data_IF_079770516267
#
_entry.id   IF_079770516267
#
_cell.length_a   1.000
_cell.length_b   1.000
_cell.length_c   1.000
_cell.angle_alpha   90.00
_cell.angle_beta   90.00
_cell.angle_gamma   90.00
#
_symmetry.space_group_name_H-M   'P 1'
#
loop_
_entity.id
_entity.type
_entity.pdbx_description
1 polymer ?
#
# COMPACT_ATOMS: atom_id res chain seq x y z
N UNK A 1 -16.13 6.66 -16.60
CA UNK A 1 -14.76 6.96 -17.16
C UNK A 1 -14.50 7.09 -18.88
N UNK A 2 -13.94 5.97 -18.96
CA UNK A 2 -14.03 6.38 -21.02
C UNK A 2 -15.13 6.72 -21.59
N UNK A 3 -16.33 5.99 -21.27
CA UNK A 3 -17.78 6.64 -21.53
C UNK A 3 -18.14 8.20 -21.51
N UNK A 4 -17.35 8.73 -20.22
CA UNK A 4 -18.08 10.04 -19.69
C UNK A 4 -16.48 11.14 -20.01
N UNK A 5 -15.46 10.54 -20.79
CA UNK A 5 -14.48 11.48 -21.01
C UNK A 5 -13.37 11.74 -19.72
N UNK A 6 -13.65 11.43 -18.42
CA UNK A 6 -13.16 11.19 -17.10
C UNK A 6 -11.74 10.96 -17.20
N UNK A 7 -11.52 9.90 -17.57
CA UNK A 7 -10.00 9.09 -17.56
C UNK A 7 -9.03 9.63 -17.32
N UNK A 8 -8.86 10.72 -18.18
CA UNK A 8 -7.29 11.74 -18.53
C UNK A 8 -7.50 12.44 -17.12
N UNK A 9 -8.65 12.43 -16.13
CA UNK A 9 -8.45 13.21 -15.20
C UNK A 9 -9.00 12.43 -14.06
N UNK A 10 -8.54 11.15 -13.93
CA UNK A 10 -8.68 9.86 -12.70
C UNK A 10 -7.83 9.80 -12.65
N UNK A 11 -7.39 9.56 -11.27
CA UNK A 11 -6.41 8.56 -10.49
C UNK A 11 -7.20 7.51 -9.71
N UNK A 12 -6.68 6.29 -10.51
CA UNK A 12 -7.68 5.16 -10.07
C UNK A 12 -6.28 4.34 -9.02
N UNK A 13 -6.26 3.57 -8.27
CA UNK A 13 -5.42 3.33 -6.97
C UNK A 13 -6.40 1.94 -7.12
N UNK A 14 -5.58 0.77 -7.49
CA UNK A 14 -6.12 -0.80 -6.38
C UNK A 14 -4.94 -1.04 -5.94
N UNK A 15 -5.58 -2.12 -4.70
CA UNK A 15 -5.38 -2.40 -3.89
C UNK A 15 -5.81 -3.45 -3.29
N UNK A 16 -5.14 -4.23 -1.96
CA UNK A 16 -6.11 -5.31 -0.71
C UNK A 16 -5.81 -4.73 0.55
N UNK A 17 -6.37 -4.72 1.41
CA UNK A 17 -6.21 -4.33 2.88
C UNK A 17 -5.62 -5.16 3.40
N UNK A 18 -5.55 -6.50 3.19
CA UNK A 18 -4.37 -7.66 3.57
C UNK A 18 -4.06 -8.31 2.78
N UNK A 19 -3.17 -9.67 3.23
CA UNK A 19 -2.77 -11.10 2.37
C UNK A 19 -4.66 -11.77 2.26
N UNK A 20 -4.39 -12.17 1.52
CA UNK A 20 -5.66 -13.80 0.94
C UNK A 20 -6.11 -14.59 2.08
N UNK A 21 -7.47 -14.54 2.12
CA UNK A 21 -7.86 -15.98 2.99
C UNK A 21 -7.96 -17.55 2.21
N UNK A 22 -7.02 -18.12 2.63
CA UNK A 22 -6.80 -19.24 1.98
C UNK A 22 -7.87 -20.14 1.84
N UNK A 23 -8.57 -20.63 3.76
CA UNK A 23 -9.96 -21.01 3.61
C UNK A 23 -10.94 -20.67 2.73
N UNK A 24 -11.25 -19.29 2.42
CA UNK A 24 -11.89 -18.65 1.79
C UNK A 24 -11.69 -18.94 -0.19
N UNK A 25 -10.41 -19.59 -0.11
CA UNK A 25 -9.98 -19.93 -1.50
C UNK A 25 -8.75 -18.81 -2.37
N UNK A 26 -8.72 -17.57 -1.45
CA UNK A 26 -7.34 -17.14 -1.94
C UNK A 26 -6.29 -17.72 -2.53
N UNK A 27 -5.48 -16.85 -2.64
CA UNK A 27 -4.00 -17.84 -2.67
C UNK A 27 -2.94 -16.29 -2.89
N UNK A 28 -1.66 -16.22 -2.09
CA UNK A 28 -0.97 -15.44 -1.74
C UNK A 28 0.27 -15.20 -2.95
N UNK A 29 0.56 -16.39 -3.51
CA UNK A 29 1.75 -17.08 -4.35
C UNK A 29 2.89 -17.75 -3.61
N UNK A 30 4.02 -17.39 -4.33
CA UNK A 30 4.90 -17.53 -3.05
C UNK A 30 5.47 -16.72 -1.96
N UNK A 31 4.68 -16.36 -1.40
CA UNK A 31 4.83 -15.69 0.02
C UNK A 31 4.13 -16.70 0.83
N UNK A 32 4.82 -16.72 2.60
CA UNK A 32 4.53 -17.03 3.41
C UNK A 32 3.69 -16.69 4.41
N UNK A 33 2.54 -17.87 4.27
CA UNK A 33 1.56 -17.29 4.84
C UNK A 33 0.28 -16.80 4.17
N UNK A 34 -0.27 -16.08 5.36
CA UNK A 34 -2.01 -15.70 4.56
C UNK A 34 -2.38 -14.52 5.80
N UNK A 35 -3.98 -14.03 5.27
CA UNK A 35 -4.57 -13.31 6.09
C UNK A 35 -4.63 -13.68 7.67
N UNK A 36 -3.79 -12.28 8.72
CA UNK A 36 -4.04 -12.51 10.00
C UNK A 36 -2.48 -12.84 10.19
N UNK A 37 -1.81 -12.83 9.09
CA UNK A 37 0.11 -13.37 9.77
C UNK A 37 0.46 -11.81 9.16
N UNK A 38 1.74 -11.39 10.27
CA UNK A 38 2.72 -10.79 9.89
C UNK A 38 3.95 -11.34 8.80
N UNK A 39 3.84 -12.14 8.53
CA UNK A 39 4.84 -12.67 7.66
C UNK A 39 4.34 -12.07 6.07
N UNK A 40 5.30 -11.46 4.78
CA UNK A 40 4.36 -11.63 3.45
C UNK A 40 3.43 -12.09 2.95
N UNK A 41 2.90 -12.93 3.21
CA UNK A 41 1.71 -13.59 2.45
C UNK A 41 0.61 -12.49 3.61
N UNK A 42 0.36 -11.98 4.21
CA UNK A 42 0.15 -11.56 5.42
C UNK A 42 -0.67 -9.81 4.76
N UNK A 43 0.49 -9.32 4.88
CA UNK A 43 0.94 -7.80 4.76
C UNK A 43 1.50 -7.29 3.15
N UNK A 44 1.69 -8.24 2.63
CA UNK A 44 1.95 -7.96 0.70
C UNK A 44 0.59 -7.95 0.18
N UNK A 45 0.43 -6.92 -0.47
CA UNK A 45 -0.76 -6.63 -1.01
C UNK A 45 -0.27 -6.48 -2.93
N UNK A 46 -1.26 -6.98 -3.46
CA UNK A 46 -1.20 -6.35 -5.02
C UNK A 46 -1.49 -4.89 -5.10
N UNK A 47 -0.77 -4.09 -5.51
CA UNK A 47 -1.15 -2.62 -5.72
C UNK A 47 -0.73 -2.33 -7.60
N UNK A 48 -1.79 -1.36 -7.82
CA UNK A 48 -1.53 -1.25 -9.34
C UNK A 48 -2.43 0.59 -9.13
N UNK A 49 -1.97 1.16 -9.70
CA UNK A 49 -2.09 2.43 -10.17
C UNK A 49 -1.93 3.48 -11.70
N UNK A 50 -3.05 3.76 -11.62
CA UNK A 50 -3.23 4.48 -13.36
C UNK A 50 -3.60 5.97 -13.39
N UNK A 51 -3.15 6.49 -13.80
CA UNK A 51 -3.56 8.21 -14.03
C UNK A 51 -3.06 8.56 -15.49
N UNK A 52 -4.20 8.01 -16.49
CA UNK A 52 -3.50 8.41 -18.12
C UNK A 52 -3.08 9.91 -17.91
N UNK A 53 -1.89 10.09 -18.85
CA UNK A 53 -1.01 11.49 -19.46
C UNK A 53 0.23 11.79 -17.84
N UNK A 54 -0.03 10.84 -17.10
CA UNK A 54 0.37 11.35 -15.71
C UNK A 54 1.39 10.01 -15.21
N UNK A 55 1.00 9.07 -14.93
CA UNK A 55 1.58 7.83 -14.36
C UNK A 55 1.97 7.69 -15.89
N UNK A 56 3.19 6.96 -16.10
CA UNK A 56 4.03 6.08 -16.91
C UNK A 56 3.25 4.52 -17.00
N UNK A 57 2.55 3.93 -18.40
CA UNK A 57 1.94 3.23 -18.51
C UNK A 57 3.32 2.12 -18.54
N UNK A 58 2.64 0.46 -18.11
CA UNK A 58 3.56 -0.47 -17.85
C UNK A 58 4.89 -0.30 -17.52
N UNK A 59 4.87 0.73 -16.30
CA UNK A 59 6.05 0.54 -15.65
C UNK A 59 5.71 0.04 -14.52
N UNK A 60 6.96 -0.73 -13.42
CA UNK A 60 7.15 -1.51 -12.26
C UNK A 60 8.13 -0.18 -11.27
N UNK A 61 7.43 -0.36 -10.13
CA UNK A 61 8.44 0.57 -8.76
C UNK A 61 8.61 -0.79 -7.71
N UNK A 62 10.16 -0.90 -7.24
CA UNK A 62 10.12 -1.66 -6.30
C UNK A 62 9.96 -1.11 -5.02
N UNK A 63 9.43 0.16 -5.02
CA UNK A 63 9.63 0.93 -3.63
C UNK A 63 8.46 0.57 -2.75
N UNK A 64 9.02 0.06 -1.58
CA UNK A 64 8.35 -0.38 -0.49
C UNK A 64 7.04 0.95 -0.04
N UNK A 65 5.74 0.61 -0.16
CA UNK A 65 4.88 1.75 -0.31
C UNK A 65 3.73 0.70 1.16
N UNK A 66 3.22 1.47 1.31
CA UNK A 66 1.99 1.40 2.79
C UNK A 66 0.65 2.11 2.23
N UNK A 67 -0.46 0.72 2.57
CA UNK A 67 -1.69 1.13 2.47
C UNK A 67 -1.63 2.64 3.05
N UNK A 68 -1.08 3.17 4.17
CA UNK A 68 -2.06 4.29 4.68
C UNK A 68 -0.57 5.40 4.12
N UNK A 69 0.20 5.12 3.23
CA UNK A 69 0.44 6.28 2.47
C UNK A 69 -0.04 7.16 1.17
N UNK A 70 -1.21 5.99 1.07
CA UNK A 70 -2.54 6.53 0.05
C UNK A 70 -3.02 7.87 0.29
N UNK A 71 -3.28 8.05 1.50
CA UNK A 71 -4.00 9.05 2.43
C UNK A 71 -3.28 10.44 1.90
N UNK A 72 -2.25 10.80 2.55
CA UNK A 72 -0.96 11.97 1.92
C UNK A 72 -0.87 11.70 0.23
N UNK A 73 -1.02 10.78 -0.17
CA UNK A 73 -0.47 10.71 -2.17
C UNK A 73 -2.11 11.24 -2.55
N UNK A 74 -2.67 11.02 -2.26
CA UNK A 74 -4.22 11.29 -2.61
C UNK A 74 -4.65 12.55 -2.29
N UNK A 75 -4.50 13.21 -0.95
CA UNK A 75 -4.54 14.58 -0.96
C UNK A 75 -3.75 15.48 -1.73
N UNK A 76 -2.45 15.15 -2.04
CA UNK A 76 -1.47 16.07 -2.48
C UNK A 76 -1.74 15.96 -4.10
N UNK A 77 -2.20 14.84 -4.54
CA UNK A 77 -2.82 14.45 -6.16
C UNK A 77 -3.88 15.46 -6.34
N UNK A 78 -5.26 15.34 -5.47
CA UNK A 78 -5.97 16.81 -5.02
C UNK A 78 -5.72 17.86 -5.04
N UNK A 79 -4.35 18.26 -4.52
CA UNK A 79 -4.04 19.29 -4.25
C UNK A 79 -4.20 19.65 -2.73
N UNK A 80 -4.41 19.45 -2.27
CA UNK A 80 -5.28 19.65 -1.01
C UNK A 80 -4.06 19.32 0.59
N UNK A 81 -4.30 20.35 1.31
CA UNK A 81 -3.77 20.04 2.38
C UNK A 81 -3.48 18.77 3.27
N UNK A 82 -1.74 18.83 3.71
CA UNK A 82 -1.61 17.29 4.12
C UNK A 82 -1.63 17.50 5.75
N UNK A 83 -1.94 16.91 6.48
CA UNK A 83 -2.24 17.33 7.79
C UNK A 83 -0.20 17.10 8.42
N UNK A 84 0.25 17.49 9.11
CA UNK A 84 1.28 17.06 9.63
C UNK A 84 1.90 16.09 10.57
N UNK A 85 0.56 15.86 11.32
CA UNK A 85 0.48 14.36 12.06
C UNK A 85 0.06 13.17 11.65
N UNK A 86 0.68 12.95 10.69
CA UNK A 86 0.63 11.90 10.15
C UNK A 86 1.71 10.98 9.71
N UNK A 87 1.89 9.34 9.81
CA UNK A 87 3.10 8.43 9.55
C UNK A 87 3.13 8.59 8.29
N UNK A 88 2.11 8.80 7.55
CA UNK A 88 1.98 8.14 5.66
C UNK A 88 2.49 9.25 5.35
N UNK A 89 3.91 8.81 4.03
CA UNK A 89 4.44 9.81 2.78
C UNK A 89 3.60 9.94 1.95
N UNK A 90 3.41 10.65 0.91
CA UNK A 90 3.41 10.63 -0.14
C UNK A 90 3.92 10.24 -1.45
N UNK A 91 3.84 9.32 -1.84
CA UNK A 91 4.55 8.47 -3.36
C UNK A 91 4.11 9.26 -4.93
N UNK A 92 3.13 10.16 -4.50
CA UNK A 92 2.90 10.90 -5.79
C UNK A 92 4.52 11.12 -6.55
N UNK A 93 5.20 11.95 -6.22
CA UNK A 93 6.76 11.85 -7.41
C UNK A 93 6.95 10.76 -7.86
N UNK A 94 7.21 9.72 -7.12
CA UNK A 94 7.28 8.41 -7.69
C UNK A 94 6.23 8.10 -8.63
N UNK A 95 5.35 8.54 -8.93
CA UNK A 95 4.15 8.22 -9.77
C UNK A 95 4.14 8.65 -11.10
N UNK A 96 4.43 9.82 -10.82
CA UNK A 96 4.66 11.06 -11.81
C UNK A 96 6.24 11.26 -12.53
N UNK A 97 7.16 9.77 -11.91
CA UNK A 97 8.45 9.58 -12.47
C UNK A 97 9.17 10.47 -12.52
N UNK A 98 9.35 11.11 -11.22
CA UNK A 98 10.48 11.86 -10.73
C UNK A 98 11.45 10.96 -9.88
N UNK A 99 12.55 11.78 -10.02
CA UNK A 99 13.76 10.33 -8.93
C UNK A 99 14.12 10.88 -7.85
N UNK A 100 12.88 10.54 -7.33
CA UNK A 100 13.57 10.56 -5.79
C UNK A 100 13.62 9.83 -4.67
N UNK A 101 14.62 10.10 -4.15
CA UNK A 101 15.03 9.25 -2.61
C UNK A 101 14.46 9.57 -1.41
N UNK A 102 14.06 8.44 -1.00
CA UNK A 102 13.20 8.49 0.63
C UNK A 102 14.53 7.88 1.69
N UNK A 103 14.41 9.02 2.60
CA UNK A 103 15.62 8.34 3.41
C UNK A 103 14.58 6.75 4.19
N UNK A 104 15.68 5.81 4.14
CA UNK A 104 14.92 4.70 4.83
C UNK A 104 14.21 4.84 6.49
N UNK A 105 13.98 4.35 6.46
CA UNK A 105 12.71 4.48 7.76
C UNK A 105 12.24 2.89 8.50
N UNK A 106 12.11 2.69 9.76
CA UNK A 106 11.36 0.91 9.76
C UNK A 106 10.08 1.18 9.45
N UNK A 107 9.66 0.31 9.14
CA UNK A 107 8.11 0.45 8.73
C UNK A 107 7.50 -0.95 9.76
N UNK A 108 6.72 -0.66 11.02
CA UNK A 108 6.07 -1.34 11.41
C UNK A 108 4.63 -1.78 11.05
N UNK A 109 4.34 -2.98 11.42
CA UNK A 109 3.47 -3.84 11.31
C UNK A 109 2.66 -4.40 12.42
N UNK A 110 1.78 -4.16 13.08
CA UNK A 110 1.24 -4.43 14.35
C UNK A 110 -0.23 -4.96 14.14
N UNK A 111 -0.32 -5.99 14.89
CA UNK A 111 -1.85 -6.93 14.90
C UNK A 111 -2.26 -7.03 16.52
N UNK A 112 -3.30 -6.48 16.74
CA UNK A 112 -3.83 -6.96 18.04
C UNK A 112 -4.92 -7.49 18.16
N UNK A 113 -5.01 -8.90 18.83
CA UNK A 113 -6.40 -10.04 18.91
C UNK A 113 -6.75 -9.89 19.93
N UNK A 114 -7.71 -9.68 20.76
CA UNK A 114 -8.06 -10.12 21.98
C UNK A 114 -8.95 -11.48 22.09
N UNK A 115 -8.65 -11.95 21.02
CA UNK A 115 -9.13 -13.53 20.96
C UNK A 115 -8.50 -14.10 21.34
N UNK A 116 -8.97 -15.73 21.87
CA UNK A 116 -8.20 -16.35 22.86
C UNK A 116 -7.24 -17.42 21.74
N UNK A 117 -7.98 -17.30 20.88
CA UNK A 117 -6.98 -18.18 19.38
C UNK A 117 -5.26 -17.66 19.45
N UNK A 118 -5.00 -16.61 19.94
CA UNK A 118 -3.76 -16.15 19.65
C UNK A 118 -3.29 -15.27 21.25
N UNK A 119 -3.78 -16.14 21.94
CA UNK A 119 -3.84 -15.71 24.25
C UNK A 119 -3.73 -14.55 24.32
N UNK A 120 -4.47 -13.37 23.12
CA UNK A 120 -4.54 -12.24 23.63
C UNK A 120 -2.99 -11.07 23.27
N UNK A 121 -2.23 -11.87 22.56
CA UNK A 121 -1.00 -11.35 22.71
C UNK A 121 -0.83 -10.23 21.49
N UNK A 122 -0.14 -9.53 21.12
CA UNK A 122 0.26 -8.76 19.93
C UNK A 122 1.55 -9.09 19.73
N UNK A 123 1.07 -9.68 18.11
CA UNK A 123 1.80 -10.00 17.18
C UNK A 123 2.82 -8.23 16.59
N UNK A 124 4.24 -8.08 16.92
CA UNK A 124 4.61 -7.21 15.98
C UNK A 124 5.85 -7.53 14.67
N UNK A 125 5.78 -6.94 13.73
CA UNK A 125 6.82 -6.90 12.79
C UNK A 125 7.70 -5.69 12.37
N UNK A 126 8.41 -5.86 11.92
CA UNK A 126 9.61 -4.81 11.81
C UNK A 126 10.13 -4.51 10.46
N UNK A 127 10.28 -4.02 9.79
CA UNK A 127 10.87 -3.66 8.33
C UNK A 127 12.06 -2.80 7.92
N UNK A 128 13.20 -3.32 7.89
CA UNK A 128 14.13 -1.93 8.40
C UNK A 128 15.11 -2.39 7.06
N UNK A 129 15.31 -1.37 5.93
CA UNK A 129 16.39 -1.40 4.62
C UNK A 129 15.04 -1.67 3.99
N UNK A 130 15.94 -1.88 2.56
CA UNK A 130 15.14 -2.02 1.24
C UNK A 130 15.33 -3.53 1.13
#
# INVERSE_FOLDING_TARGET
MKKTGAHNNTLIVFTSDNGGQILAGATNGNTRDAKGSMYEGGIKVPAAVVWAGKVKSNSTSEQVQLTMYLFPTLLEAAQASVPNIIDGRSFLPTLLGENITYPERPVYFVRREGEETYGSKIMEAVRVGH
#
